data_IF_842503863399
#
_entry.id   IF_842503863399
#
_cell.length_a   1.000
_cell.length_b   1.000
_cell.length_c   1.000
_cell.angle_alpha   90.00
_cell.angle_beta   90.00
_cell.angle_gamma   90.00
#
_symmetry.space_group_name_H-M   'P 1'
#
loop_
_entity.id
_entity.type
_entity.pdbx_description
1 polymer ?
#
# COMPACT_ATOMS: atom_id res chain seq x y z
N UNK A 1 -10.57 20.47 21.69
CA UNK A 1 -11.03 19.10 21.04
C UNK A 1 -10.87 18.88 19.58
N UNK A 2 -11.05 20.00 18.59
CA UNK A 2 -11.08 20.19 17.34
C UNK A 2 -9.54 19.54 16.33
N UNK A 3 -8.49 20.63 16.95
CA UNK A 3 -7.13 20.11 17.15
C UNK A 3 -6.89 18.87 17.19
N UNK A 4 -6.99 18.27 18.35
CA UNK A 4 -6.92 16.65 18.54
C UNK A 4 -7.14 15.73 17.60
N UNK A 5 -8.52 15.98 16.80
CA UNK A 5 -9.15 15.03 15.97
C UNK A 5 -8.87 15.62 14.82
N UNK A 6 -8.29 16.84 14.65
CA UNK A 6 -7.98 16.54 13.20
C UNK A 6 -6.48 16.01 13.04
N UNK A 7 -5.93 15.74 14.30
CA UNK A 7 -4.13 15.11 14.27
C UNK A 7 -4.44 13.89 14.52
N UNK A 8 -5.61 12.97 15.03
CA UNK A 8 -6.08 11.73 14.34
C UNK A 8 -6.22 11.55 13.30
N UNK A 9 -6.99 12.36 12.49
CA UNK A 9 -7.48 12.42 11.28
C UNK A 9 -6.66 12.05 10.37
N UNK A 10 -5.82 12.95 10.44
CA UNK A 10 -4.27 13.20 9.95
C UNK A 10 -3.79 12.09 9.81
N UNK A 11 -3.06 11.09 10.85
CA UNK A 11 -3.01 9.78 11.35
C UNK A 11 -3.33 8.88 10.61
N UNK A 12 -4.83 8.87 10.43
CA UNK A 12 -5.60 7.68 9.67
C UNK A 12 -5.50 7.99 8.33
N UNK A 13 -5.87 9.21 8.08
CA UNK A 13 -5.58 9.78 6.32
C UNK A 13 -3.87 9.16 5.51
N UNK A 14 -2.98 9.27 6.93
CA UNK A 14 -1.56 9.20 5.69
C UNK A 14 -1.48 7.43 6.09
N UNK A 15 -2.49 6.77 6.71
CA UNK A 15 -2.00 5.37 6.90
C UNK A 15 -3.09 4.45 5.73
N UNK A 16 -4.28 5.01 5.93
CA UNK A 16 -5.30 4.32 5.44
C UNK A 16 -5.70 4.47 3.75
N UNK A 17 -5.00 5.65 4.02
CA UNK A 17 -4.35 6.76 2.49
C UNK A 17 -3.12 7.24 1.84
N UNK A 18 -3.13 7.88 1.09
CA UNK A 18 -1.73 8.15 0.79
C UNK A 18 -1.53 9.75 1.29
N UNK A 19 -2.60 9.98 2.45
CA UNK A 19 -2.34 11.58 3.01
C UNK A 19 -3.39 12.62 2.05
N UNK A 20 -3.49 14.06 2.72
CA UNK A 20 -4.83 14.63 2.45
C UNK A 20 -4.27 16.06 2.80
N UNK A 21 -4.64 16.93 2.34
CA UNK A 21 -4.75 18.14 2.12
C UNK A 21 -5.61 18.95 3.38
N UNK A 22 -5.03 19.79 4.18
CA UNK A 22 -5.73 20.27 5.49
C UNK A 22 -7.00 20.66 5.56
N UNK A 23 -7.85 20.95 4.40
CA UNK A 23 -9.04 21.63 4.56
C UNK A 23 -9.90 20.03 4.46
N UNK A 24 -9.55 18.81 3.77
CA UNK A 24 -9.96 17.51 3.59
C UNK A 24 -9.57 17.03 5.28
N UNK A 25 -8.59 17.39 5.72
CA UNK A 25 -8.78 16.29 7.28
C UNK A 25 -9.73 17.37 7.87
N UNK A 26 -10.03 18.53 8.46
CA UNK A 26 -11.08 19.40 8.65
C UNK A 26 -12.82 19.06 8.91
N UNK A 27 -12.42 18.43 7.46
CA UNK A 27 -14.10 18.38 6.67
C UNK A 27 -13.97 16.72 7.24
N UNK A 28 -13.43 15.98 7.45
CA UNK A 28 -13.55 14.69 8.00
C UNK A 28 -13.42 14.26 9.25
N UNK A 29 -12.70 15.32 9.97
CA UNK A 29 -12.63 15.35 11.41
C UNK A 29 -14.02 16.07 11.68
N UNK A 30 -14.45 17.08 11.09
CA UNK A 30 -15.91 17.36 11.45
C UNK A 30 -17.15 16.29 11.02
N UNK A 31 -17.28 15.27 10.47
CA UNK A 31 -17.76 14.14 10.04
C UNK A 31 -17.57 13.09 11.07
N UNK A 32 -16.34 13.08 11.57
CA UNK A 32 -16.11 12.02 12.97
C UNK A 32 -15.64 10.77 12.38
N UNK A 33 -14.15 10.28 13.28
CA UNK A 33 -13.65 9.70 13.27
C UNK A 33 -14.42 7.90 12.45
N UNK A 34 -14.84 7.63 13.56
CA UNK A 34 -15.66 6.16 13.58
C UNK A 34 -16.51 6.25 12.24
N UNK A 35 -17.20 7.63 11.28
CA UNK A 35 -17.91 7.95 10.55
C UNK A 35 -17.28 7.86 9.44
N UNK A 36 -16.09 8.58 9.19
CA UNK A 36 -14.77 8.40 8.18
C UNK A 36 -14.21 6.87 8.23
N UNK A 37 -13.74 5.96 9.13
CA UNK A 37 -13.76 4.75 8.56
C UNK A 37 -14.06 3.87 8.05
N UNK A 38 -15.80 3.87 8.45
CA UNK A 38 -16.83 3.22 7.94
C UNK A 38 -16.86 3.87 6.60
N UNK A 39 -16.26 5.32 5.92
CA UNK A 39 -16.60 5.18 4.61
C UNK A 39 -15.44 4.82 3.59
N UNK A 40 -14.28 4.98 4.32
CA UNK A 40 -12.82 4.09 4.16
C UNK A 40 -13.07 2.85 3.54
N UNK A 41 -13.86 2.21 4.26
CA UNK A 41 -14.00 0.84 4.63
C UNK A 41 -15.19 0.39 3.57
N UNK A 42 -16.09 1.43 2.91
CA UNK A 42 -17.19 1.13 1.72
C UNK A 42 -16.95 2.01 0.71
N UNK A 43 -16.10 1.60 -0.16
CA UNK A 43 -15.98 2.54 -1.06
C UNK A 43 -16.72 3.03 -2.30
N UNK A 44 -17.52 4.09 -2.42
CA UNK A 44 -18.66 4.12 -3.47
C UNK A 44 -17.83 4.93 -4.55
N UNK A 45 -17.06 5.78 -4.88
CA UNK A 45 -16.85 6.13 -5.97
C UNK A 45 -15.84 5.17 -7.13
N UNK A 46 -16.61 5.56 -8.11
CA UNK A 46 -16.81 4.50 -9.24
C UNK A 46 -16.27 5.65 -10.41
N UNK A 47 -15.51 6.26 -10.39
CA UNK A 47 -14.94 7.89 -11.02
C UNK A 47 -13.86 7.49 -11.83
N UNK A 48 -13.02 6.46 -11.24
CA UNK A 48 -11.28 5.50 -11.03
C UNK A 48 -10.62 7.06 -10.47
N UNK A 49 -11.00 8.21 -10.36
CA UNK A 49 -10.15 9.20 -9.88
C UNK A 49 -9.96 10.37 -11.41
N UNK A 50 -10.69 10.21 -12.45
CA UNK A 50 -10.14 10.99 -13.66
C UNK A 50 -12.05 10.45 -14.94
N UNK A 51 -11.49 11.80 -15.42
CA UNK A 51 -12.49 11.00 -17.18
C UNK A 51 -11.67 10.55 -17.77
N UNK A 52 -12.32 8.91 -18.33
CA UNK A 52 -11.07 8.08 -19.06
C UNK A 52 -10.82 8.42 -20.53
N UNK A 53 -11.07 9.18 -20.60
CA UNK A 53 -11.64 10.03 -22.31
C UNK A 53 -10.01 11.24 -21.97
N UNK A 54 -9.87 11.71 -20.99
CA UNK A 54 -8.71 12.43 -20.54
C UNK A 54 -7.46 11.36 -19.95
N UNK A 55 -7.82 10.71 -19.49
CA UNK A 55 -6.17 9.35 -19.17
C UNK A 55 -6.11 8.82 -20.56
N UNK A 56 -6.67 8.40 -21.64
CA UNK A 56 -6.62 7.75 -22.61
C UNK A 56 -5.43 8.82 -24.00
N UNK A 57 -5.93 9.89 -23.41
CA UNK A 57 -5.00 11.06 -24.42
C UNK A 57 -3.61 11.41 -23.90
N UNK A 58 -3.30 11.01 -22.63
CA UNK A 58 -2.58 11.70 -21.73
C UNK A 58 -1.55 10.30 -21.43
N UNK A 59 -1.93 9.05 -21.03
CA UNK A 59 -1.45 7.59 -20.84
C UNK A 59 -2.12 7.00 -22.36
N UNK A 60 -1.27 7.29 -23.26
CA UNK A 60 -1.55 6.50 -24.67
C UNK A 60 -1.57 5.07 -23.94
N UNK A 61 -2.00 4.36 -24.99
CA UNK A 61 -2.18 2.53 -24.76
C UNK A 61 -1.97 2.19 -23.54
N UNK A 62 -2.31 3.27 -22.37
CA UNK A 62 -2.98 2.53 -21.40
C UNK A 62 -4.27 1.33 -21.00
N UNK A 63 -5.06 2.16 -21.86
CA UNK A 63 -6.20 1.05 -22.26
C UNK A 63 -5.91 0.23 -22.83
N UNK A 64 -5.10 0.08 -23.79
CA UNK A 64 -5.01 -1.31 -24.44
C UNK A 64 -3.60 -1.95 -23.68
N UNK A 65 -3.20 -1.51 -22.78
CA UNK A 65 -2.51 -2.05 -21.86
C UNK A 65 -1.59 -2.64 -22.80
N UNK A 66 -0.49 -0.97 -23.48
CA UNK A 66 1.00 -2.03 -23.96
C UNK A 66 1.83 -1.46 -22.73
N UNK A 67 1.36 0.20 -22.83
CA UNK A 67 2.07 1.28 -21.63
C UNK A 67 1.47 2.00 -20.61
N UNK A 68 2.43 2.66 -20.11
CA UNK A 68 1.34 3.52 -19.17
C UNK A 68 0.44 3.02 -18.24
N UNK A 69 0.38 1.70 -17.88
CA UNK A 69 -0.02 1.11 -16.78
C UNK A 69 0.55 1.44 -15.45
N UNK A 70 1.05 1.63 -14.60
CA UNK A 70 2.00 1.86 -13.38
C UNK A 70 1.67 3.45 -13.95
N UNK A 71 1.28 4.48 -14.62
CA UNK A 71 1.31 5.48 -14.30
C UNK A 71 -0.24 5.65 -14.23
N UNK A 72 -0.83 5.19 -14.87
CA UNK A 72 -1.99 4.89 -14.57
C UNK A 72 -3.16 4.81 -13.23
N UNK A 73 -2.10 3.73 -12.72
CA UNK A 73 -2.00 3.55 -10.92
C UNK A 73 -2.10 4.44 -10.39
N UNK A 74 -0.73 4.72 -10.26
CA UNK A 74 -0.38 5.81 -9.59
C UNK A 74 -1.03 7.25 -9.50
N UNK A 75 -1.44 7.54 -10.54
CA UNK A 75 -2.61 8.68 -10.96
C UNK A 75 -3.76 8.36 -10.06
N UNK A 76 -4.26 6.85 -9.95
CA UNK A 76 -5.42 6.77 -8.94
C UNK A 76 -5.33 6.88 -7.81
N UNK A 77 -4.02 5.88 -7.21
CA UNK A 77 -3.69 6.95 -5.98
C UNK A 77 -3.39 7.97 -5.48
N UNK A 78 -2.92 8.91 -6.69
CA UNK A 78 -3.26 10.77 -5.76
C UNK A 78 -5.15 11.23 -6.23
N UNK A 79 -5.89 10.95 -7.22
CA UNK A 79 -7.20 10.89 -7.34
C UNK A 79 -8.08 10.32 -7.07
N UNK A 80 -8.27 9.42 -6.83
CA UNK A 80 -9.26 8.27 -6.52
C UNK A 80 -9.74 8.83 -4.99
N UNK A 81 -11.00 9.07 -4.96
CA UNK A 81 -11.92 9.29 -3.51
C UNK A 81 -12.08 7.76 -2.53
N UNK A 82 -11.65 6.59 -2.96
CA UNK A 82 -11.53 5.63 -2.79
C UNK A 82 -10.36 4.81 -2.17
N UNK A 83 -9.53 5.60 -1.25
CA UNK A 83 -8.20 6.05 -0.84
C UNK A 83 -7.68 4.77 -0.12
N UNK A 84 -8.56 4.17 0.29
CA UNK A 84 -8.19 2.91 1.44
C UNK A 84 -8.22 1.57 0.20
N UNK A 85 -9.08 1.64 -0.83
CA UNK A 85 -8.81 0.51 -1.63
C UNK A 85 -7.89 0.46 -2.69
N UNK A 86 -7.22 2.04 -3.03
CA UNK A 86 -5.92 1.87 -3.65
C UNK A 86 -5.23 1.82 -2.64
N UNK A 87 -4.78 1.57 -1.61
CA UNK A 87 -3.86 1.14 -0.47
C UNK A 87 -3.66 -0.16 -0.26
N UNK A 88 -5.35 -1.01 -0.05
CA UNK A 88 -5.48 -2.25 0.35
C UNK A 88 -4.66 -2.83 -1.46
N UNK A 89 -4.71 -2.57 -2.49
CA UNK A 89 -4.38 -3.18 -3.52
C UNK A 89 -2.74 -2.75 -3.39
N UNK A 90 -2.08 -2.01 -2.86
CA UNK A 90 -0.87 -1.79 -2.94
C UNK A 90 -0.12 -2.74 -1.94
N UNK A 91 -0.63 -3.09 -0.88
CA UNK A 91 -0.71 -3.53 0.68
C UNK A 91 -0.75 -5.20 -0.21
N UNK A 92 -1.33 -5.64 -0.76
CA UNK A 92 -1.83 -6.92 -1.54
C UNK A 92 -0.80 -7.49 -2.43
N UNK A 93 0.01 -6.68 -2.75
CA UNK A 93 0.83 -6.53 -3.97
C UNK A 93 2.15 -6.67 -3.33
N UNK A 94 1.97 -5.94 -2.62
CA UNK A 94 3.38 -6.37 -2.08
C UNK A 94 3.86 -7.92 -1.28
N UNK A 95 2.28 -8.31 -0.90
CA UNK A 95 1.92 -10.19 0.18
C UNK A 95 1.91 -10.54 -1.18
N UNK A 96 1.02 -10.68 -1.66
CA UNK A 96 0.56 -11.38 -2.94
C UNK A 96 1.03 -11.13 -4.53
N UNK A 97 2.71 -10.98 -4.67
CA UNK A 97 3.36 -10.20 -5.58
C UNK A 97 3.47 -10.96 -6.66
N UNK A 98 3.24 -10.05 -7.77
CA UNK A 98 3.84 -10.49 -9.16
C UNK A 98 4.76 -9.27 -9.89
N UNK A 99 5.73 -10.03 -10.59
CA UNK A 99 6.48 -8.74 -11.40
C UNK A 99 6.27 -8.81 -12.93
N UNK A 100 6.12 -7.28 -13.45
CA UNK A 100 6.33 -7.10 -14.93
C UNK A 100 7.57 -7.94 -15.51
N UNK A 101 8.43 -7.93 -14.64
CA UNK A 101 9.79 -8.25 -15.68
C UNK A 101 10.16 -9.42 -15.32
N UNK A 102 9.08 -10.73 -14.92
CA UNK A 102 8.61 -11.76 -15.43
C UNK A 102 7.58 -12.18 -16.48
N UNK A 103 6.65 -11.60 -15.73
CA UNK A 103 5.43 -11.42 -16.71
C UNK A 103 4.99 -11.09 -17.71
N UNK A 104 6.11 -10.06 -18.28
CA UNK A 104 5.85 -9.50 -18.82
C UNK A 104 4.49 -8.56 -20.39
N UNK A 105 3.52 -8.71 -19.21
CA UNK A 105 2.69 -8.62 -19.76
C UNK A 105 1.07 -7.60 -18.60
N UNK A 106 1.56 -6.25 -18.97
CA UNK A 106 0.89 -5.23 -18.20
C UNK A 106 -0.32 -5.40 -18.23
N UNK A 107 -1.20 -5.81 -19.84
CA UNK A 107 -2.99 -6.04 -19.94
C UNK A 107 -2.79 -7.38 -18.20
N UNK A 108 -2.13 -8.48 -18.48
CA UNK A 108 -2.09 -9.37 -16.95
C UNK A 108 -2.44 -8.66 -15.93
N UNK A 109 -1.00 -8.06 -15.50
CA UNK A 109 -0.56 -7.48 -14.26
C UNK A 109 -2.25 -6.27 -13.89
N UNK A 110 -2.46 -5.75 -15.26
CA UNK A 110 -3.33 -4.59 -15.08
C UNK A 110 -5.05 -5.19 -14.13
N UNK A 111 -5.57 -6.85 -14.89
CA UNK A 111 -6.40 -7.56 -14.61
C UNK A 111 -6.18 -8.35 -13.26
N UNK A 112 -4.89 -8.25 -13.19
CA UNK A 112 -4.93 -8.44 -11.38
C UNK A 112 -4.94 -7.37 -11.00
N UNK A 113 -4.63 -6.48 -10.56
CA UNK A 113 -5.10 -5.36 -9.74
C UNK A 113 -6.35 -4.98 -9.74
N UNK A 114 -6.98 -5.38 -10.76
CA UNK A 114 -8.78 -4.73 -11.05
C UNK A 114 -9.20 -6.25 -10.09
N UNK A 115 -8.48 -7.28 -9.92
CA UNK A 115 -9.00 -8.39 -9.05
C UNK A 115 -8.73 -7.83 -7.77
N UNK A 116 -7.45 -7.55 -7.11
CA UNK A 116 -7.19 -7.15 -5.99
C UNK A 116 -8.38 -6.06 -5.44
N UNK A 117 -8.78 -5.03 -6.54
CA UNK A 117 -9.85 -4.56 -5.85
C UNK A 117 -11.13 -4.87 -5.99
N UNK A 118 -11.46 -5.62 -6.48
CA UNK A 118 -12.52 -5.97 -6.09
C UNK A 118 -12.86 -6.83 -5.05
N UNK A 119 -11.83 -7.90 -4.92
CA UNK A 119 -11.86 -8.91 -3.82
C UNK A 119 -11.19 -8.45 -2.64
N UNK A 120 -10.04 -7.92 -2.94
CA UNK A 120 -8.90 -7.68 -1.51
C UNK A 120 -9.59 -7.03 -0.40
N UNK A 121 -10.77 -6.46 0.12
CA UNK A 121 -11.51 -6.01 1.18
C UNK A 121 -12.44 -6.95 1.15
N UNK A 122 -12.61 -8.09 0.61
CA UNK A 122 -13.53 -9.18 0.94
C UNK A 122 -13.36 -10.26 1.54
N UNK A 123 -13.56 -11.27 1.55
CA UNK A 123 -13.04 -12.51 2.45
C UNK A 123 -11.57 -13.01 1.59
N UNK A 124 -10.56 -13.46 2.79
CA UNK A 124 -9.58 -14.18 2.35
C UNK A 124 -9.64 -15.22 1.75
N UNK A 125 -10.35 -16.36 1.79
CA UNK A 125 -10.72 -17.49 1.26
C UNK A 125 -10.65 -16.66 -0.84
N UNK A 126 -11.55 -16.17 -0.81
CA UNK A 126 -12.29 -16.10 -1.56
C UNK A 126 -10.92 -14.82 -2.40
N UNK A 127 -10.64 -14.29 -1.67
CA UNK A 127 -8.80 -13.25 -2.63
C UNK A 127 -7.73 -14.76 -2.45
N UNK A 128 -7.91 -15.16 -1.85
CA UNK A 128 -6.95 -16.63 -2.13
C UNK A 128 -7.10 -17.42 -3.20
N UNK A 129 -8.50 -17.62 -3.29
CA UNK A 129 -9.08 -18.50 -4.73
C UNK A 129 -8.59 -17.41 -6.05
N UNK A 130 -9.36 -16.24 -5.90
CA UNK A 130 -9.28 -15.15 -6.93
C UNK A 130 -7.40 -15.58 -7.63
N UNK A 131 -6.81 -15.24 -6.70
CA UNK A 131 -4.99 -14.89 -6.90
C UNK A 131 -4.58 -16.48 -7.17
N UNK A 132 -5.01 -17.45 -6.88
CA UNK A 132 -4.66 -18.65 -7.17
C UNK A 132 -5.24 -19.05 -8.43
N UNK A 133 -6.09 -18.62 -8.86
CA UNK A 133 -6.73 -18.65 -10.61
C UNK A 133 -6.34 -17.51 -11.73
N UNK A 134 -5.53 -16.70 -10.74
CA UNK A 134 -4.92 -15.44 -11.67
C UNK A 134 -3.92 -15.34 -12.68
N UNK A 135 -3.85 -15.55 -14.15
CA UNK A 135 -3.00 -15.91 -15.18
C UNK A 135 -1.41 -15.41 -15.19
N UNK A 136 -1.43 -14.01 -13.94
CA UNK A 136 0.08 -13.55 -13.44
C UNK A 136 0.67 -14.33 -12.94
N UNK A 137 -0.38 -14.84 -11.70
CA UNK A 137 0.31 -15.33 -10.52
C UNK A 137 0.62 -16.94 -10.96
N UNK A 138 -0.32 -17.30 -11.49
CA UNK A 138 -0.25 -19.01 -12.31
C UNK A 138 1.44 -19.24 -12.93
N UNK A 139 1.09 -17.58 -14.47
CA UNK A 139 3.07 -17.92 -14.61
C UNK A 139 4.33 -17.46 -13.92
N UNK A 140 3.59 -16.88 -13.03
CA UNK A 140 5.04 -15.85 -12.12
C UNK A 140 5.53 -17.13 -11.20
N UNK A 141 4.57 -18.35 -10.74
CA UNK A 141 5.11 -18.93 -9.83
C UNK A 141 5.08 -20.45 -10.64
N UNK A 142 4.87 -20.61 -12.25
CA UNK A 142 5.28 -21.51 -12.87
C UNK A 142 4.56 -22.88 -12.84
N UNK A 143 3.15 -22.27 -12.30
CA UNK A 143 2.68 -23.87 -11.76
C UNK A 143 1.92 -23.94 -13.16
N UNK A 144 1.76 -23.19 -14.63
CA UNK A 144 1.30 -24.20 -15.37
C UNK A 144 2.48 -24.76 -16.24
N UNK A 145 3.30 -25.11 -15.53
CA UNK A 145 4.79 -26.37 -15.73
C UNK A 145 4.28 -27.48 -14.54
N UNK A 146 3.30 -27.19 -13.49
CA UNK A 146 3.28 -28.14 -12.94
C UNK A 146 2.12 -29.22 -13.07
N UNK A 147 2.66 -30.51 -13.58
CA UNK A 147 1.69 -31.19 -14.57
C UNK A 147 2.00 -33.23 -13.16
N UNK A 148 0.77 -33.36 -13.51
CA UNK A 148 0.10 -34.69 -12.55
C UNK A 148 1.66 -35.61 -12.57
N UNK A 149 2.75 -35.72 -13.68
CA UNK A 149 3.70 -36.60 -13.83
C UNK A 149 4.87 -35.84 -13.64
N UNK A 150 5.07 -34.59 -13.37
CA UNK A 150 6.42 -33.69 -12.96
C UNK A 150 5.95 -32.65 -12.37
N UNK A 151 5.81 -32.59 -10.99
CA UNK A 151 4.98 -31.42 -10.02
C UNK A 151 5.97 -30.32 -9.92
N UNK A 152 5.50 -29.43 -9.99
CA UNK A 152 6.20 -28.04 -9.93
C UNK A 152 6.02 -27.62 -8.27
N UNK A 153 6.64 -27.70 -7.42
CA UNK A 153 6.43 -27.59 -5.57
C UNK A 153 6.34 -25.68 -5.50
N UNK A 154 6.60 -24.77 -6.58
CA UNK A 154 6.84 -23.30 -6.29
C UNK A 154 5.91 -22.63 -5.90
N UNK A 155 4.75 -23.13 -6.74
CA UNK A 155 3.64 -22.22 -6.47
C UNK A 155 2.70 -22.65 -5.02
N UNK A 156 3.08 -24.19 -4.67
CA UNK A 156 2.44 -24.70 -3.31
C UNK A 156 3.69 -24.18 -2.43
N UNK A 157 4.89 -24.12 -2.11
CA UNK A 157 5.69 -23.43 -1.35
C UNK A 157 5.37 -22.27 -1.14
N UNK A 158 5.31 -21.66 -1.86
CA UNK A 158 5.25 -19.88 -1.86
C UNK A 158 3.46 -19.51 -0.97
N UNK A 159 2.16 -20.49 -1.33
CA UNK A 159 1.22 -19.99 -1.08
C UNK A 159 1.13 -20.75 0.39
N UNK A 160 1.95 -21.54 0.61
CA UNK A 160 2.19 -21.99 2.71
C UNK A 160 3.13 -20.59 3.30
N UNK A 161 4.45 -20.24 2.46
CA UNK A 161 5.61 -19.95 3.18
C UNK A 161 4.96 -18.32 3.00
N UNK A 162 4.66 -17.63 1.96
CA UNK A 162 5.07 -16.34 1.63
C UNK A 162 3.24 -15.83 1.72
N UNK A 163 1.77 -16.48 1.42
CA UNK A 163 1.01 -15.92 0.88
C UNK A 163 -0.24 -16.25 1.95
N UNK A 164 0.43 -16.90 3.29
CA UNK A 164 -1.18 -17.54 3.47
C UNK A 164 -0.72 -18.34 5.43
N UNK A 165 0.46 -18.83 5.66
CA UNK A 165 0.98 -19.18 6.77
C UNK A 165 2.56 -18.67 7.43
N UNK A 166 2.76 -18.46 6.56
CA UNK A 166 4.20 -18.07 6.74
C UNK A 166 5.51 -19.76 7.47
N UNK A 167 6.82 -19.48 7.31
CA UNK A 167 7.41 -20.53 7.53
C UNK A 167 6.99 -21.34 9.19
N UNK A 168 7.07 -20.56 10.05
CA UNK A 168 6.01 -20.89 11.47
C UNK A 168 6.56 -19.92 12.20
N UNK A 169 5.81 -19.74 13.66
CA UNK A 169 5.52 -19.16 14.92
C UNK A 169 5.28 -19.96 16.03
N UNK A 170 6.04 -19.00 16.67
CA UNK A 170 5.82 -19.45 18.43
C UNK A 170 7.18 -20.59 18.32
N UNK A 171 8.64 -20.53 17.47
CA UNK A 171 9.66 -21.88 17.88
C UNK A 171 8.99 -23.07 16.89
N UNK A 172 7.57 -23.14 16.13
CA UNK A 172 7.17 -24.30 15.47
C UNK A 172 7.21 -24.01 14.14
N UNK A 173 7.37 -24.92 13.11
CA UNK A 173 7.25 -24.79 11.84
C UNK A 173 5.39 -24.91 11.62
N UNK A 174 4.92 -24.36 11.11
CA UNK A 174 3.51 -24.10 10.63
C UNK A 174 2.82 -25.54 9.48
N UNK A 175 4.03 -25.67 8.53
CA UNK A 175 3.64 -26.69 7.76
C UNK A 175 4.74 -27.47 7.61
N UNK A 176 4.64 -28.54 6.94
CA UNK A 176 5.88 -29.66 6.94
C UNK A 176 6.15 -29.88 5.06
N UNK A 177 7.86 -30.25 4.74
CA UNK A 177 8.11 -30.43 3.43
C UNK A 177 6.87 -30.86 2.31
N UNK A 178 6.56 -32.50 2.98
CA UNK A 178 5.42 -33.12 2.63
C UNK A 178 4.24 -32.54 2.34
N UNK A 179 3.67 -31.46 2.95
CA UNK A 179 2.78 -30.22 2.95
C UNK A 179 2.95 -29.82 1.04
N UNK A 180 3.99 -29.14 1.66
CA UNK A 180 4.52 -28.60 0.44
C UNK A 180 4.08 -29.11 -1.37
N UNK A 181 4.49 -30.47 -0.78
CA UNK A 181 4.22 -31.90 -2.20
C UNK A 181 3.14 -31.67 -2.28
N UNK A 182 2.24 -32.24 -1.26
CA UNK A 182 0.49 -32.52 -1.56
C UNK A 182 -0.31 -30.81 -1.79
N UNK A 183 0.02 -30.18 -1.14
CA UNK A 183 -0.09 -28.64 -2.00
C UNK A 183 -0.26 -28.42 -3.07
N UNK A 184 0.92 -29.18 -4.05
CA UNK A 184 1.62 -28.70 -4.88
C UNK A 184 1.00 -29.51 -5.89
N UNK A 185 1.00 -30.91 -5.56
CA UNK A 185 0.27 -32.22 -6.56
C UNK A 185 -0.94 -31.75 -6.45
N UNK A 186 -2.00 -31.15 -5.55
CA UNK A 186 -3.61 -30.71 -5.63
C UNK A 186 -3.55 -29.13 -6.85
N UNK A 187 -2.54 -28.83 -6.87
CA UNK A 187 -2.49 -27.60 -7.83
C UNK A 187 -2.00 -27.81 -9.17
N UNK A 188 -1.76 -29.09 -9.48
CA UNK A 188 -1.59 -30.01 -11.20
C UNK A 188 -2.93 -29.70 -11.52
N UNK A 189 -2.55 -29.38 -12.80
CA UNK A 189 -3.71 -28.93 -13.89
C UNK A 189 -4.31 -27.73 -14.18
N UNK A 190 -4.00 -26.85 -13.15
CA UNK A 190 -4.35 -25.52 -12.76
C UNK A 190 -3.35 -24.81 -14.23
N UNK A 191 -3.27 -24.30 -15.10
CA UNK A 191 -2.90 -23.63 -16.01
C UNK A 191 -3.23 -22.17 -16.35
N UNK A 192 -2.93 -21.76 -17.87
CA UNK A 192 -3.51 -20.96 -18.62
C UNK A 192 -3.09 -21.32 -19.96
N UNK A 193 -4.55 -20.58 -20.57
CA UNK A 193 -4.93 -20.53 -22.10
C UNK A 193 -4.30 -20.72 -23.09
N UNK A 194 -3.61 -21.32 -23.87
CA UNK A 194 -2.84 -20.42 -25.21
C UNK A 194 -3.11 -19.56 -25.51
N UNK A 195 -2.13 -18.20 -25.52
CA UNK A 195 -2.00 -16.76 -26.02
C UNK A 195 -2.93 -16.57 -27.19
N UNK A 196 -3.80 -15.60 -27.75
CA UNK A 196 -3.96 -14.97 -29.15
C UNK A 196 -2.76 -14.48 -29.19
N UNK A 197 -3.07 -14.56 -30.66
CA UNK A 197 -1.68 -13.74 -31.36
C UNK A 197 -1.77 -12.16 -31.43
N UNK A 198 -1.02 -11.71 -30.40
CA UNK A 198 -1.08 -9.87 -30.76
C UNK A 198 -1.01 -9.29 -32.19
N UNK A 199 -0.99 -9.79 -33.07
CA UNK A 199 -0.91 -9.38 -34.57
C UNK A 199 -2.63 -10.38 -35.11
N UNK A 200 -3.42 -9.72 -36.08
CA UNK A 200 -4.09 -8.30 -35.72
C UNK A 200 -4.98 -8.15 -34.65
N UNK A 201 -4.98 -8.75 -33.54
CA UNK A 201 -5.98 -8.93 -32.87
C UNK A 201 -5.57 -8.08 -31.63
N UNK A 202 -4.60 -7.57 -31.28
CA UNK A 202 -3.85 -6.45 -30.16
C UNK A 202 -3.75 -7.58 -28.96
N UNK A 203 -3.51 -7.48 -27.60
CA UNK A 203 -3.12 -8.16 -26.45
C UNK A 203 -3.99 -8.20 -25.75
N UNK A 204 -3.96 -9.63 -25.27
CA UNK A 204 -5.26 -10.01 -24.28
C UNK A 204 -4.68 -10.29 -23.40
N UNK A 205 -5.19 -10.28 -22.16
CA UNK A 205 -5.15 -10.67 -20.80
C UNK A 205 -5.40 -12.59 -21.39
N UNK A 206 -4.07 -13.60 -20.61
CA UNK A 206 -4.19 -14.61 -20.28
C UNK A 206 -5.53 -15.29 -19.74
N UNK A 207 -6.18 -16.41 -19.68
CA UNK A 207 -7.12 -17.13 -19.18
C UNK A 207 -6.84 -18.17 -18.69
N UNK A 208 -7.10 -18.14 -17.22
CA UNK A 208 -7.41 -19.28 -16.45
C UNK A 208 -8.18 -20.70 -17.09
N UNK A 209 -7.35 -21.83 -16.89
CA UNK A 209 -7.99 -23.22 -17.41
C UNK A 209 -8.00 -23.43 -15.99
N UNK A 210 -8.49 -25.02 -16.01
CA UNK A 210 -7.94 -26.36 -15.35
C UNK A 210 -8.78 -27.01 -16.42
N UNK A 211 -7.56 -28.04 -16.10
CA UNK A 211 -7.25 -29.22 -17.28
C UNK A 211 -7.24 -30.64 -16.32
N UNK A 212 -8.46 -30.74 -16.35
CA UNK A 212 -8.64 -32.28 -15.43
C UNK A 212 -7.35 -33.54 -16.28
N UNK A 213 -6.88 -33.51 -17.10
CA UNK A 213 -6.63 -34.50 -17.20
C UNK A 213 -5.25 -34.67 -17.24
N UNK A 214 -4.62 -33.52 -16.74
CA UNK A 214 -3.35 -33.12 -16.14
C UNK A 214 -3.42 -32.97 -14.60
N UNK A 215 -4.16 -33.39 -14.19
CA UNK A 215 -4.48 -33.25 -12.75
C UNK A 215 -3.94 -34.34 -11.84
N UNK A 216 -3.26 -34.42 -11.17
CA UNK A 216 -3.27 -35.77 -10.36
C UNK A 216 -4.03 -35.70 -8.98
N UNK A 217 -5.43 -36.73 -9.64
CA UNK A 217 -6.52 -37.55 -8.72
C UNK A 217 -6.07 -38.40 -7.47
N UNK A 218 -4.86 -38.73 -7.26
CA UNK A 218 -4.47 -39.22 -6.20
C UNK A 218 -5.09 -38.70 -5.06
N UNK A 219 -5.05 -39.72 -3.99
CA UNK A 219 -5.23 -39.40 -2.56
C UNK A 219 -4.47 -38.52 -2.11
N UNK A 220 -4.49 -37.46 -1.24
CA UNK A 220 -3.61 -36.51 -0.69
C UNK A 220 -3.91 -36.36 0.79
N UNK A 221 -2.34 -36.23 1.33
CA UNK A 221 -2.47 -36.00 3.19
C UNK A 221 -1.83 -34.68 3.73
N UNK A 222 -2.73 -33.04 3.60
CA UNK A 222 -2.63 -32.34 3.87
C UNK A 222 -2.61 -31.72 5.12
N UNK A 223 -1.86 -31.03 6.05
CA UNK A 223 -2.22 -30.58 7.42
C UNK A 223 -2.66 -31.31 7.75
N UNK A 224 -2.53 -32.56 7.90
CA UNK A 224 -3.52 -33.55 8.89
C UNK A 224 -5.03 -34.01 7.78
N UNK A 225 -5.43 -33.38 7.10
CA UNK A 225 -6.38 -33.70 6.20
C UNK A 225 -6.32 -34.74 5.31
N UNK A 226 -6.87 -35.90 5.14
CA UNK A 226 -6.62 -36.52 3.79
C UNK A 226 -7.63 -36.61 3.29
N UNK A 227 -7.75 -36.73 1.60
CA UNK A 227 -8.79 -36.74 0.55
C UNK A 227 -7.92 -36.55 -0.73
N UNK A 228 -9.28 -36.82 -2.20
CA UNK A 228 -8.56 -36.21 -3.06
C UNK A 228 -8.99 -35.01 -3.55
N UNK A 229 -7.96 -34.00 -2.79
CA UNK A 229 -8.16 -32.68 -2.91
C UNK A 229 -7.50 -31.84 -4.40
N UNK A 230 -8.58 -31.06 -4.66
CA UNK A 230 -7.70 -30.30 -5.79
C UNK A 230 -7.66 -28.51 -5.00
N UNK A 231 -6.84 -27.98 -5.92
CA UNK A 231 -6.61 -26.20 -5.38
C UNK A 231 -7.54 -25.77 -4.38
N UNK A 232 -8.75 -26.30 -4.71
CA UNK A 232 -10.14 -25.42 -4.03
C UNK A 232 -10.22 -25.97 -2.40
N UNK A 233 -9.61 -27.06 -2.23
CA UNK A 233 -10.06 -27.92 -1.24
C UNK A 233 -8.65 -27.13 -0.35
N UNK A 234 -7.77 -27.34 -1.00
CA UNK A 234 -6.05 -27.07 -0.01
C UNK A 234 -6.27 -25.40 0.53
N UNK A 235 -7.33 -24.54 -0.26
CA UNK A 235 -7.29 -22.99 0.28
C UNK A 235 -8.92 -23.15 1.47
N UNK A 236 -9.54 -23.86 1.37
CA UNK A 236 -10.33 -24.64 1.88
C UNK A 236 -9.47 -25.14 3.49
N UNK A 237 -8.59 -25.60 3.33
CA UNK A 237 -8.07 -25.85 4.62
C UNK A 237 -6.47 -24.85 5.14
N UNK A 238 -6.41 -24.05 4.43
CA UNK A 238 -5.56 -23.17 4.99
C UNK A 238 -6.30 -21.81 5.67
N UNK A 239 -7.23 -21.54 5.23
CA UNK A 239 -7.71 -20.38 5.54
C UNK A 239 -8.55 -20.76 6.83
N UNK A 240 -8.75 -21.91 7.55
CA UNK A 240 -9.28 -22.57 8.67
C UNK A 240 -8.19 -22.18 10.08
N UNK A 241 -6.62 -22.19 8.84
CA UNK A 241 -5.42 -22.48 10.10
C UNK A 241 -5.25 -21.04 10.98
N UNK A 242 -5.12 -21.51 12.34
CA UNK A 242 -4.63 -20.15 12.90
C UNK A 242 -3.05 -19.54 12.85
N UNK A 243 -2.63 -20.43 11.86
CA UNK A 243 -1.46 -19.66 11.56
C UNK A 243 -1.83 -18.39 10.16
N UNK A 244 -2.98 -18.62 9.31
CA UNK A 244 -3.36 -17.51 8.59
C UNK A 244 -3.89 -16.37 8.87
N UNK A 245 -4.48 -16.81 10.20
CA UNK A 245 -5.72 -15.24 10.79
C UNK A 245 -4.06 -14.46 11.56
N UNK A 246 -2.94 -15.05 11.73
CA UNK A 246 -1.65 -14.59 12.79
C UNK A 246 -1.14 -14.07 11.45
N UNK A 247 -0.83 -14.93 10.73
CA UNK A 247 -0.08 -13.91 9.30
C UNK A 247 -0.60 -13.30 9.10
N UNK A 248 -2.19 -13.14 8.22
CA UNK A 248 -2.61 -11.13 8.28
C UNK A 248 -2.36 -10.89 9.16
N UNK A 249 -2.77 -11.27 10.13
CA UNK A 249 -2.44 -9.62 11.31
C UNK A 249 -1.51 -8.83 11.48
N UNK A 250 -0.07 -9.70 11.17
CA UNK A 250 1.22 -9.20 11.30
C UNK A 250 1.39 -8.29 10.11
N UNK A 251 1.03 -8.76 8.76
CA UNK A 251 1.02 -7.87 7.56
C UNK A 251 0.40 -6.27 7.55
N UNK A 252 -0.83 -6.63 8.39
CA UNK A 252 -1.70 -5.54 8.88
C UNK A 252 -1.23 -4.56 9.67
N UNK A 253 -0.34 -5.37 10.59
CA UNK A 253 -0.02 -4.26 11.73
C UNK A 253 1.31 -3.70 11.11
N UNK A 254 2.71 -4.29 10.35
CA UNK A 254 3.25 -3.84 10.16
C UNK A 254 2.93 -2.87 8.97
N UNK A 255 2.00 -3.06 8.13
CA UNK A 255 1.70 -1.97 6.96
C UNK A 255 1.14 -1.19 6.97
N UNK A 256 -0.15 -0.98 8.26
CA UNK A 256 -1.16 0.24 8.94
C UNK A 256 -0.55 0.93 10.10
N UNK A 257 0.14 0.07 11.08
CA UNK A 257 0.45 0.91 12.86
C UNK A 257 1.96 0.78 12.64
N UNK A 258 2.94 0.13 12.17
CA UNK A 258 4.57 0.19 13.16
C UNK A 258 5.37 -0.69 12.05
N UNK A 259 6.35 -0.68 12.33
CA UNK A 259 7.23 -1.76 11.96
C UNK A 259 7.58 -2.65 12.25
N UNK A 260 7.47 -4.17 12.11
CA UNK A 260 7.19 -5.17 12.21
C UNK A 260 8.69 -6.24 11.84
N UNK A 261 8.99 -7.10 12.83
CA UNK A 261 10.20 -7.93 12.33
C UNK A 261 9.81 -8.70 10.66
N UNK A 262 10.66 -9.05 9.45
CA UNK A 262 10.26 -9.53 8.22
C UNK A 262 9.74 -11.13 8.79
N UNK A 263 9.35 -11.84 7.64
CA UNK A 263 8.42 -12.36 7.67
C UNK A 263 8.95 -14.14 8.36
N UNK A 264 10.18 -13.91 7.33
CA UNK A 264 10.64 -15.26 7.68
C UNK A 264 11.67 -15.42 9.10
N UNK A 265 11.36 -14.53 10.00
CA UNK A 265 11.77 -14.52 11.52
C UNK A 265 11.00 -14.53 12.25
N UNK A 266 9.67 -14.64 11.61
CA UNK A 266 8.58 -14.68 12.39
C UNK A 266 8.38 -15.99 13.08
N UNK A 267 8.94 -17.34 13.02
CA UNK A 267 9.58 -18.34 13.65
C UNK A 267 9.97 -18.12 15.25
N UNK A 268 11.01 -17.39 15.32
CA UNK A 268 11.79 -16.84 16.33
C UNK A 268 11.60 -15.09 16.92
N UNK A 269 10.73 -14.52 16.48
CA UNK A 269 10.20 -13.20 16.89
C UNK A 269 8.91 -13.77 17.10
N UNK A 270 8.29 -13.11 17.95
CA UNK A 270 6.86 -12.21 18.30
C UNK A 270 6.61 -11.17 18.29
N UNK A 271 5.35 -11.41 17.91
CA UNK A 271 4.73 -10.29 17.42
C UNK A 271 5.36 -9.18 18.26
N UNK A 272 5.47 -7.73 18.11
CA UNK A 272 5.41 -6.48 18.48
C UNK A 272 4.37 -6.68 19.38
N UNK A 273 3.09 -6.20 18.93
CA UNK A 273 2.00 -6.10 19.94
C UNK A 273 1.04 -6.97 19.64
N UNK A 274 1.59 -8.80 20.86
CA UNK A 274 0.20 -9.63 21.10
C UNK A 274 -0.95 -9.42 20.80
N UNK A 275 -0.87 -8.13 21.87
CA UNK A 275 -2.61 -8.28 22.07
C UNK A 275 -3.41 -7.62 20.95
N UNK A 276 -3.00 -6.86 20.42
CA UNK A 276 -3.80 -6.55 18.97
C UNK A 276 -4.06 -7.55 17.93
N UNK A 277 -2.89 -7.99 17.60
CA UNK A 277 -3.10 -9.38 16.81
C UNK A 277 -3.47 -10.57 17.04
N UNK A 278 -3.56 -10.75 18.24
CA UNK A 278 -4.45 -11.66 19.10
C UNK A 278 -6.37 -11.36 18.47
N UNK A 279 -6.48 -9.60 18.54
CA UNK A 279 -7.66 -9.09 18.91
C UNK A 279 -7.82 -9.25 16.94
N UNK A 280 -7.08 -8.72 16.44
CA UNK A 280 -7.33 -9.07 15.05
C UNK A 280 -7.65 -10.77 14.37
N UNK A 281 -6.57 -11.68 14.82
CA UNK A 281 -7.11 -13.31 14.67
C UNK A 281 -8.48 -13.38 15.46
N UNK A 282 -9.08 -13.07 16.20
CA UNK A 282 -9.88 -13.56 16.71
C UNK A 282 -11.34 -13.18 15.38
N UNK A 283 -10.90 -11.51 15.00
CA UNK A 283 -11.92 -11.03 14.33
C UNK A 283 -11.92 -11.96 12.63
N UNK A 284 -10.77 -12.16 12.77
CA UNK A 284 -10.36 -13.05 11.71
C UNK A 284 -11.58 -14.09 11.46
N UNK A 285 -11.43 -14.88 12.41
CA UNK A 285 -12.42 -16.36 12.65
C UNK A 285 -13.83 -16.00 12.66
N UNK A 286 -14.38 -14.91 13.62
CA UNK A 286 -15.34 -14.14 14.12
C UNK A 286 -15.95 -13.49 12.69
N UNK A 287 -15.66 -13.14 11.93
CA UNK A 287 -16.26 -12.72 10.72
C UNK A 287 -16.15 -13.24 9.45
N UNK A 288 -15.91 -14.59 9.42
CA UNK A 288 -15.38 -15.46 8.39
C UNK A 288 -14.99 -15.06 7.46
N UNK A 289 -13.93 -14.55 8.07
CA UNK A 289 -12.59 -14.31 7.28
C UNK A 289 -12.27 -13.06 6.66
N UNK A 290 -13.10 -11.92 7.32
CA UNK A 290 -13.46 -10.79 6.21
C UNK A 290 -11.97 -9.84 6.39
N UNK A 291 -11.53 -9.27 5.46
CA UNK A 291 -10.49 -8.28 5.32
C UNK A 291 -10.96 -7.07 5.90
N UNK A 292 -12.43 -6.65 5.41
CA UNK A 292 -12.82 -5.60 5.60
C UNK A 292 -13.13 -5.24 7.36
N UNK A 293 -13.75 -6.46 7.80
CA UNK A 293 -14.14 -6.26 9.28
C UNK A 293 -12.54 -6.38 10.25
N UNK A 294 -11.59 -7.32 9.60
CA UNK A 294 -10.41 -6.85 10.73
C UNK A 294 -9.71 -5.35 10.71
N UNK A 295 -9.74 -4.77 9.14
CA UNK A 295 -9.48 -3.58 9.36
C UNK A 295 -10.38 -2.32 9.85
N UNK A 296 -11.31 -2.54 10.02
CA UNK A 296 -12.90 -1.96 10.84
C UNK A 296 -11.79 -2.18 12.64
N UNK A 297 -11.72 -3.82 12.79
CA UNK A 297 -11.05 -3.61 14.42
C UNK A 297 -9.69 -2.50 14.05
N UNK A 298 -8.49 -2.91 13.23
CA UNK A 298 -7.44 -1.83 13.52
C UNK A 298 -7.59 -1.01 13.51
N UNK A 299 -8.28 -0.30 12.26
CA UNK A 299 -7.95 1.18 12.80
C UNK A 299 -8.89 1.86 13.81
N UNK A 300 -9.89 1.37 14.42
CA UNK A 300 -10.59 1.77 15.94
C UNK A 300 -9.92 1.02 17.23
N UNK A 301 -8.50 0.40 17.31
CA UNK A 301 -7.72 0.03 18.20
C UNK A 301 -6.85 1.26 18.87
N UNK A 302 -7.04 0.95 19.85
CA UNK A 302 -6.03 2.08 20.42
C UNK A 302 -4.67 2.29 19.71
N UNK A 303 -3.90 0.88 19.59
CA UNK A 303 -2.92 0.60 18.95
C UNK A 303 -2.61 1.44 17.66
N UNK A 304 -3.54 1.34 16.77
CA UNK A 304 -3.13 2.16 15.65
C UNK A 304 -3.52 3.50 15.70
N UNK A 305 -4.58 3.57 16.95
CA UNK A 305 -4.66 5.31 16.96
C UNK A 305 -3.32 6.09 17.86
N UNK A 306 -2.40 5.49 18.47
CA UNK A 306 -1.42 5.83 19.29
C UNK A 306 -0.47 5.88 18.71
N UNK A 307 -0.15 4.64 17.61
CA UNK A 307 1.17 4.88 16.89
C UNK A 307 1.41 5.61 15.63
N UNK A 308 1.30 6.62 16.07
CA UNK A 308 1.85 8.11 15.31
C UNK A 308 3.16 7.99 14.95
N UNK A 309 3.35 8.13 13.91
CA UNK A 309 5.40 7.73 13.21
C UNK A 309 5.45 6.65 13.66
N UNK A 310 5.09 6.03 13.94
CA UNK A 310 5.78 4.35 14.69
C UNK A 310 6.43 3.61 13.06
N UNK A 311 6.06 4.08 11.67
CA UNK A 311 6.41 3.05 10.89
C UNK A 311 7.15 4.54 9.66
N UNK A 312 8.25 3.66 8.91
CA UNK A 312 8.94 4.40 8.04
C UNK A 312 7.91 4.44 6.61
N UNK A 313 7.71 5.63 5.93
CA UNK A 313 6.80 5.82 4.69
C UNK A 313 7.53 4.60 3.33
N UNK A 314 6.80 4.38 2.50
CA UNK A 314 7.31 3.35 1.18
C UNK A 314 7.58 4.80 0.31
N UNK A 315 8.70 4.39 -0.67
CA UNK A 315 8.92 4.83 -1.81
C UNK A 315 7.29 5.72 -2.69
N UNK A 316 6.48 4.79 -2.99
CA UNK A 316 5.06 5.02 -3.57
C UNK A 316 4.42 5.93 -2.45
N UNK A 317 4.34 5.87 -1.77
CA UNK A 317 3.72 6.31 -0.39
C UNK A 317 3.97 7.97 -0.30
N UNK A 318 5.45 7.91 -0.39
CA UNK A 318 6.15 9.26 -0.12
C UNK A 318 5.92 9.79 -1.26
N UNK A 319 5.93 9.63 -2.36
CA UNK A 319 5.93 10.63 -4.24
C UNK A 319 4.06 10.75 -3.98
N UNK A 320 3.16 9.66 -3.82
CA UNK A 320 2.25 9.98 -4.17
C UNK A 320 1.56 11.03 -2.67
N UNK A 321 1.77 11.12 -1.38
CA UNK A 321 1.25 11.26 -0.45
C UNK A 321 2.29 13.39 -0.80
N UNK A 322 2.91 13.60 -1.51
CA UNK A 322 3.63 14.58 -1.77
C UNK A 322 2.91 15.58 -2.50
N UNK A 323 1.96 14.51 -3.99
CA UNK A 323 1.80 14.91 -4.82
C UNK A 323 0.03 15.51 -4.50
N UNK A 324 -0.41 14.95 -3.68
CA UNK A 324 -1.57 14.64 -2.84
C UNK A 324 -1.85 16.20 -2.07
N UNK A 325 -0.57 16.26 -1.44
CA UNK A 325 -0.31 17.38 -0.24
C UNK A 325 -0.37 18.59 -0.98
N UNK A 326 0.39 18.56 -2.30
CA UNK A 326 0.49 20.01 -3.29
C UNK A 326 -0.41 20.22 -3.71
N UNK A 327 -1.17 19.45 -3.96
CA UNK A 327 -2.02 19.38 -5.20
C UNK A 327 -1.86 19.11 -6.48
N UNK A 328 -0.68 19.11 -6.79
CA UNK A 328 -0.56 18.59 -8.39
C UNK A 328 -1.13 17.07 -8.89
N UNK A 329 -1.14 17.27 -10.43
CA UNK A 329 -1.72 15.75 -10.93
C UNK A 329 -3.28 15.54 -10.68
N UNK A 330 -3.94 16.68 -10.31
CA UNK A 330 -5.51 16.53 -10.02
C UNK A 330 -5.89 16.87 -11.52
N UNK A 331 -4.94 16.83 -12.77
CA UNK A 331 -5.48 16.83 -13.64
C UNK A 331 -3.86 15.87 -14.89
N UNK A 332 -4.51 14.68 -15.74
CA UNK A 332 -3.46 14.40 -16.64
C UNK A 332 -2.61 15.61 -17.57
N UNK A 333 -1.59 15.37 -17.35
CA UNK A 333 -0.26 16.08 -17.69
C UNK A 333 0.69 16.01 -18.33
N UNK A 334 1.96 15.83 -19.20
CA UNK A 334 2.90 15.46 -20.00
C UNK A 334 4.13 15.50 -18.64
N UNK A 335 4.63 14.40 -18.46
CA UNK A 335 6.00 14.20 -17.77
C UNK A 335 5.62 13.56 -16.67
N UNK A 336 5.04 12.46 -16.43
CA UNK A 336 4.54 11.55 -15.27
C UNK A 336 5.23 10.65 -14.97
N UNK A 337 6.24 10.03 -16.66
CA UNK A 337 7.21 9.05 -16.09
C UNK A 337 8.30 9.60 -15.09
N UNK A 338 8.73 10.22 -15.52
CA UNK A 338 9.82 10.97 -14.37
C UNK A 338 9.40 10.88 -13.25
N UNK A 339 8.13 11.05 -12.44
CA UNK A 339 7.48 11.21 -11.39
C UNK A 339 8.12 9.20 -10.82
N UNK A 340 7.39 8.46 -12.09
CA UNK A 340 7.60 7.05 -11.87
C UNK A 340 8.80 6.72 -11.64
N UNK A 341 10.04 7.18 -12.24
CA UNK A 341 11.21 6.49 -12.38
C UNK A 341 11.75 7.29 -11.03
N UNK A 342 11.15 8.30 -10.27
CA UNK A 342 11.35 8.76 -8.48
C UNK A 342 10.95 7.34 -8.13
N UNK A 343 10.12 6.98 -8.07
CA UNK A 343 9.31 5.67 -7.42
C UNK A 343 10.87 4.77 -7.12
N UNK A 344 10.67 4.17 -8.32
CA UNK A 344 11.88 3.35 -8.70
C UNK A 344 13.40 3.46 -8.28
N UNK A 345 13.71 5.18 -8.61
CA UNK A 345 14.98 5.13 -7.69
C UNK A 345 15.02 5.20 -6.94
N UNK A 346 14.14 5.41 -5.68
CA UNK A 346 13.81 5.19 -4.16
C UNK A 346 14.04 4.09 -3.40
N UNK A 347 13.62 3.19 -4.97
CA UNK A 347 13.85 1.41 -4.34
C UNK A 347 12.24 0.86 -4.33
N UNK A 348 11.06 1.27 -4.84
CA UNK A 348 9.98 0.95 -4.88
C UNK A 348 9.02 1.10 -6.79
N UNK A 349 9.12 0.37 -7.35
CA UNK A 349 8.33 0.41 -9.04
C UNK A 349 7.41 -0.70 -8.71
N UNK A 350 6.36 0.27 -8.90
CA UNK A 350 4.95 -0.09 -9.41
C UNK A 350 5.04 -1.75 -10.14
N UNK A 351 4.45 -2.04 -9.92
CA UNK A 351 4.09 -3.57 -11.07
C UNK A 351 5.64 -4.49 -10.47
N UNK A 352 6.58 -4.32 -10.10
CA UNK A 352 7.97 -4.94 -9.95
C UNK A 352 8.26 -5.18 -8.50
N UNK A 353 7.77 -5.32 -8.14
CA UNK A 353 8.09 -6.37 -6.34
C UNK A 353 9.84 -6.84 -7.14
N UNK A 354 10.95 -6.88 -5.89
CA UNK A 354 12.26 -7.48 -6.71
C UNK A 354 12.38 -8.86 -6.41
N UNK A 355 11.40 -9.69 -5.42
CA UNK A 355 11.46 -10.46 -5.48
C UNK A 355 9.61 -11.28 -4.81
N UNK A 356 9.93 -12.78 -4.65
CA UNK A 356 8.53 -13.16 -4.28
C UNK A 356 8.21 -12.91 -2.70
N UNK A 357 8.80 -12.53 -1.97
CA UNK A 357 8.85 -11.94 -1.04
C UNK A 357 8.41 -10.71 -0.78
N UNK A 358 8.30 -9.54 -2.19
CA UNK A 358 7.74 -8.22 -2.54
C UNK A 358 8.48 -7.57 -1.90
N UNK A 359 8.04 -5.99 -1.27
CA UNK A 359 9.36 -5.16 -1.29
C UNK A 359 9.48 -5.46 0.41
N UNK A 360 10.89 -4.94 0.45
CA UNK A 360 11.28 -4.90 1.88
C UNK A 360 10.46 -3.58 2.69
N UNK A 361 10.50 -3.46 4.05
CA UNK A 361 9.92 -2.28 4.61
C UNK A 361 10.73 -1.50 5.89
N UNK A 362 10.05 -0.34 6.58
CA UNK A 362 11.23 -0.11 7.87
C UNK A 362 12.42 1.03 6.85
N UNK A 363 13.13 0.55 7.78
CA UNK A 363 14.66 0.90 7.78
C UNK A 363 15.12 1.04 6.24
N UNK A 364 15.06 -0.08 5.65
CA UNK A 364 15.26 -0.86 4.43
C UNK A 364 15.15 -0.07 3.52
N UNK A 365 14.12 1.17 3.69
CA UNK A 365 13.37 2.49 2.73
C UNK A 365 15.07 3.46 2.44
N UNK A 366 15.44 3.51 3.61
CA UNK A 366 16.70 4.82 3.99
C UNK A 366 18.23 4.08 4.01
N UNK A 367 19.10 4.89 3.02
CA UNK A 367 20.36 4.55 2.54
C UNK A 367 20.58 6.26 2.23
N UNK A 368 21.74 6.18 2.21
CA UNK A 368 22.86 7.61 1.96
C UNK A 368 21.92 8.03 0.57
N UNK A 369 21.79 7.52 -0.15
CA UNK A 369 21.20 7.73 -2.01
C UNK A 369 19.70 8.05 -1.69
N UNK A 370 19.30 6.86 -1.29
CA UNK A 370 17.61 7.21 -1.31
C UNK A 370 16.87 8.24 -0.66
N UNK A 371 18.04 8.67 1.27
CA UNK A 371 17.19 9.33 1.68
C UNK A 371 17.31 10.70 0.82
N UNK A 372 18.49 10.94 0.29
CA UNK A 372 18.90 12.27 0.12
C UNK A 372 18.44 12.61 -1.38
N UNK A 373 17.54 11.77 -2.03
CA UNK A 373 16.47 11.68 -3.60
C UNK A 373 15.18 11.70 -2.70
N UNK A 374 14.88 11.35 -1.78
CA UNK A 374 13.34 11.59 -0.88
C UNK A 374 12.96 13.16 -0.23
N UNK A 375 14.38 13.88 0.22
CA UNK A 375 14.19 14.96 0.73
C UNK A 375 14.04 15.93 -0.27
N UNK A 376 14.59 15.88 -1.26
CA UNK A 376 14.54 16.85 -2.52
C UNK A 376 13.98 16.40 -3.13
N UNK A 377 12.90 15.39 -3.30
CA UNK A 377 11.60 15.54 -4.21
C UNK A 377 10.41 16.52 -3.36
N UNK A 378 10.81 15.74 -2.05
CA UNK A 378 9.19 16.60 -1.12
C UNK A 378 9.96 17.92 -0.92
N UNK A 379 11.31 18.54 -0.94
CA UNK A 379 11.63 19.57 -0.43
C UNK A 379 11.07 20.89 -1.85
N UNK A 380 11.53 20.17 -3.53
CA UNK A 380 11.00 20.69 -4.42
C UNK A 380 9.66 21.15 -4.44
N UNK A 381 8.75 19.89 -4.22
CA UNK A 381 7.23 20.29 -4.41
C UNK A 381 6.65 21.33 -3.36
N UNK A 382 7.08 21.04 -2.34
CA UNK A 382 6.47 22.23 -0.88
C UNK A 382 7.52 23.09 -0.96
N UNK A 383 8.27 23.81 -1.52
CA UNK A 383 9.09 24.66 -2.18
C UNK A 383 8.73 25.42 -3.13
N UNK A 384 7.83 25.31 -3.82
CA UNK A 384 7.08 25.33 -5.17
C UNK A 384 5.45 26.27 -4.87
N UNK A 385 5.38 27.51 -4.12
CA UNK A 385 4.58 28.20 -3.95
C UNK A 385 2.89 28.65 -5.03
N UNK A 386 3.68 28.37 -6.21
CA UNK A 386 2.82 27.87 -7.27
C UNK A 386 1.12 26.83 -7.13
N UNK A 387 2.01 25.66 -6.04
CA UNK A 387 1.25 24.67 -5.69
C UNK A 387 -0.01 24.79 -5.74
N UNK A 388 -1.21 24.40 -5.80
CA UNK A 388 -2.43 25.22 -5.09
C UNK A 388 -2.60 24.84 -3.75
N UNK A 389 -2.20 23.64 -3.04
CA UNK A 389 -2.03 22.90 -1.77
C UNK A 389 -1.37 23.67 -1.07
N UNK A 390 0.00 24.27 -1.70
CA UNK A 390 0.99 25.53 -0.54
C UNK A 390 0.40 26.74 -0.84
N UNK A 391 -0.64 27.09 -1.58
CA UNK A 391 -1.43 28.40 -1.77
C UNK A 391 -2.03 27.92 -0.82
N UNK A 392 -2.79 27.15 -0.05
CA UNK A 392 -3.66 27.09 0.88
C UNK A 392 -3.18 27.50 2.23
N UNK A 393 -2.19 26.30 2.36
CA UNK A 393 -1.42 26.47 3.41
C UNK A 393 -0.80 27.95 3.78
N UNK A 394 -0.24 28.73 3.00
CA UNK A 394 -0.36 29.72 3.02
C UNK A 394 -1.34 31.21 3.07
N UNK A 395 -2.25 30.85 2.87
CA UNK A 395 -3.41 31.87 2.65
C UNK A 395 -4.18 31.67 4.44
N UNK A 396 -3.83 30.14 4.41
CA UNK A 396 -4.38 29.53 6.34
C UNK A 396 -3.60 30.30 7.23
N UNK A 397 -2.62 30.56 6.63
CA UNK A 397 -1.22 31.21 7.79
C UNK A 397 -1.62 32.43 7.78
N UNK A 398 -1.72 33.28 6.48
CA UNK A 398 -2.18 34.78 6.41
C UNK A 398 -3.37 34.91 7.32
N UNK A 399 -4.29 34.26 7.22
CA UNK A 399 -5.94 34.20 7.61
C UNK A 399 -5.79 34.21 9.35
N UNK A 400 -4.61 33.94 9.92
CA UNK A 400 -4.20 34.18 11.58
C UNK A 400 -4.08 35.39 11.91
N UNK A 401 -3.63 36.36 11.22
CA UNK A 401 -3.45 37.72 11.39
C UNK A 401 -2.23 38.62 10.89
N UNK A 402 -1.86 39.95 11.12
CA UNK A 402 -1.41 40.96 9.83
C UNK A 402 0.48 40.27 9.95
N UNK A 403 0.72 39.93 11.21
CA UNK A 403 2.12 39.53 11.56
C UNK A 403 2.02 38.15 12.12
N UNK A 404 3.31 37.16 12.03
CA UNK A 404 3.60 36.03 12.10
C UNK A 404 4.49 36.22 12.73
N UNK A 405 4.55 35.06 14.61
CA UNK A 405 5.69 35.47 14.83
C UNK A 405 6.77 33.89 14.57
N UNK A 406 7.96 33.65 14.79
CA UNK A 406 8.90 33.11 14.40
C UNK A 406 8.07 31.69 14.81
N UNK A 407 7.75 31.61 15.47
CA UNK A 407 7.26 30.08 16.30
C UNK A 407 5.51 29.68 16.07
N UNK A 408 4.89 31.17 15.63
CA UNK A 408 3.45 30.59 15.15
C UNK A 408 3.91 30.18 14.01
N UNK A 409 4.76 30.69 12.89
CA UNK A 409 5.26 30.23 11.56
C UNK A 409 5.35 28.87 11.87
N UNK A 410 6.50 28.68 12.36
CA UNK A 410 6.73 26.88 12.57
C UNK A 410 5.87 25.61 13.05
N UNK A 411 4.95 25.67 14.14
CA UNK A 411 3.78 25.56 14.81
C UNK A 411 2.82 25.26 13.37
N UNK A 412 2.61 26.57 12.54
CA UNK A 412 1.27 26.79 11.72
C UNK A 412 1.69 25.80 10.24
N UNK A 413 3.31 25.91 10.06
CA UNK A 413 3.41 24.96 8.95
C UNK A 413 3.20 23.44 9.45
N UNK A 414 3.47 22.92 10.53
CA UNK A 414 3.93 21.66 11.45
C UNK A 414 2.25 21.18 10.97
N UNK A 415 1.14 21.94 11.55
CA UNK A 415 0.00 22.01 11.59
C UNK A 415 -0.66 21.93 10.79
N UNK A 416 -0.64 22.32 9.71
CA UNK A 416 -1.01 22.38 8.23
C UNK A 416 -0.60 21.32 7.34
N UNK A 417 0.66 21.05 7.20
CA UNK A 417 1.30 19.80 6.70
C UNK A 417 0.78 18.36 7.26
N UNK A 418 -0.47 18.63 8.33
CA UNK A 418 -0.72 17.05 8.61
C UNK A 418 -0.47 16.87 10.35
N UNK A 419 -0.62 17.62 11.16
CA UNK A 419 0.23 17.46 12.33
C UNK A 419 1.23 17.08 12.61
N UNK A 420 2.40 17.46 11.84
CA UNK A 420 3.38 16.58 12.42
C UNK A 420 3.97 16.90 13.52
N UNK A 421 4.58 15.99 14.34
CA UNK A 421 5.42 15.81 15.61
C UNK A 421 6.94 15.78 15.62
N UNK A 422 7.55 17.24 16.01
CA UNK A 422 8.86 16.95 15.69
C UNK A 422 9.44 16.63 16.92
N UNK A 423 10.86 16.85 16.99
CA UNK A 423 11.40 16.63 18.65
C UNK A 423 11.54 17.93 19.08
N UNK A 424 11.93 17.70 20.15
CA UNK A 424 12.25 19.42 21.08
C UNK A 424 13.39 19.93 20.18
N UNK A 425 14.35 19.21 20.16
CA UNK A 425 15.73 20.03 19.11
C UNK A 425 15.63 20.47 18.00
N UNK A 426 14.53 19.62 17.54
CA UNK A 426 14.25 19.86 16.19
C UNK A 426 13.55 21.33 15.90
N UNK A 427 11.99 21.28 16.89
CA UNK A 427 11.66 22.05 16.54
C UNK A 427 12.08 23.73 17.56
N UNK A 428 13.22 23.46 18.25
CA UNK A 428 14.41 24.43 19.02
C UNK A 428 14.79 25.10 17.51
N UNK A 429 15.34 24.51 16.22
CA UNK A 429 16.09 24.46 15.46
C UNK A 429 15.66 25.40 14.34
N UNK A 430 14.07 24.68 14.06
CA UNK A 430 13.24 25.16 13.11
C UNK A 430 13.02 26.80 13.44
N UNK A 431 12.37 27.07 14.89
CA UNK A 431 12.48 28.19 15.41
C UNK A 431 13.65 29.37 15.35
N UNK A 432 14.94 28.56 16.08
CA UNK A 432 16.27 29.52 15.85
C UNK A 432 16.25 29.90 14.60
N UNK A 433 16.07 29.19 13.31
CA UNK A 433 15.98 29.51 12.19
C UNK A 433 14.98 30.59 11.94
N UNK A 434 14.04 30.59 11.86
CA UNK A 434 12.76 31.85 11.77
C UNK A 434 13.09 32.90 12.43
N UNK A 435 13.85 32.82 13.62
CA UNK A 435 14.11 34.06 14.24
C UNK A 435 15.00 35.07 13.77
N UNK A 436 16.09 34.43 12.47
CA UNK A 436 16.60 35.48 11.84
C UNK A 436 16.07 36.45 11.03
N UNK A 437 14.83 36.03 10.72
CA UNK A 437 13.48 36.70 9.53
C UNK A 437 12.76 37.75 11.01
N UNK A 438 12.98 37.43 12.09
CA UNK A 438 11.85 38.24 13.32
C UNK A 438 10.71 38.29 12.91
N UNK A 439 9.69 38.64 13.64
CA UNK A 439 8.33 39.24 13.23
C UNK A 439 7.79 39.02 11.37
N UNK A 440 7.06 38.38 10.89
CA UNK A 440 7.03 38.38 9.46
C UNK A 440 5.16 39.08 9.52
N UNK A 441 5.59 40.42 8.32
CA UNK A 441 4.02 40.99 7.86
C UNK A 441 3.43 39.54 6.75
N UNK A 442 2.14 39.44 7.07
CA UNK A 442 1.35 38.33 6.45
C UNK A 442 1.14 39.15 5.17
N UNK A 443 1.22 40.20 4.93
CA UNK A 443 0.46 41.12 3.64
C UNK A 443 1.75 41.05 2.72
N UNK A 444 3.00 40.76 3.01
CA UNK A 444 4.12 41.15 2.10
C UNK A 444 4.24 40.08 1.01
N UNK A 445 5.01 40.05 -0.48
CA UNK A 445 4.63 39.58 -0.99
C UNK A 445 5.95 38.37 -0.92
N UNK A 446 7.21 38.47 0.05
CA UNK A 446 8.08 37.54 0.54
C UNK A 446 7.13 36.38 1.63
N UNK A 447 6.36 36.95 1.75
CA UNK A 447 6.15 36.22 2.96
C UNK A 447 5.88 34.42 2.85
N UNK A 448 5.07 34.04 1.49
CA UNK A 448 4.76 32.99 1.15
C UNK A 448 6.20 32.35 0.50
N UNK A 449 7.08 32.98 0.61
CA UNK A 449 8.91 32.36 0.42
C UNK A 449 9.09 31.78 1.68
N UNK A 450 8.79 32.78 2.79
CA UNK A 450 9.19 31.96 4.15
C UNK A 450 8.38 30.92 4.41
N UNK A 451 7.36 31.16 4.37
CA UNK A 451 6.66 29.54 4.73
C UNK A 451 7.29 28.60 3.55
N UNK A 452 7.50 28.67 2.16
CA UNK A 452 7.95 27.70 1.55
C UNK A 452 9.19 27.27 2.17
N UNK A 453 9.92 27.98 2.67
CA UNK A 453 11.34 27.64 3.26
C UNK A 453 11.26 26.88 4.60
N UNK A 454 10.48 27.33 5.13
CA UNK A 454 10.30 26.49 6.63
C UNK A 454 9.48 25.33 6.47
N UNK A 455 8.81 25.51 5.47
CA UNK A 455 7.87 23.23 4.60
C UNK A 455 9.24 23.09 4.29
N UNK A 456 10.18 23.40 3.65
CA UNK A 456 11.31 22.69 3.68
C UNK A 456 11.82 21.94 4.40
N UNK A 457 12.44 23.36 5.22
CA UNK A 457 13.03 22.33 6.18
C UNK A 457 12.35 21.56 6.90
N UNK A 458 10.96 21.76 7.21
CA UNK A 458 10.63 20.55 8.13
C UNK A 458 10.09 19.45 7.52
N UNK A 459 10.03 19.11 6.13
CA UNK A 459 9.81 18.12 5.61
C UNK A 459 11.61 17.26 5.25
N UNK A 460 12.35 17.80 5.42
CA UNK A 460 14.57 17.77 5.73
C UNK A 460 14.34 17.51 6.99
N UNK A 461 13.37 16.84 7.48
CA UNK A 461 13.69 16.18 9.27
C UNK A 461 13.57 15.01 8.90
N UNK A 462 14.18 14.03 9.95
CA UNK A 462 13.87 12.20 9.80
C UNK A 462 12.64 12.24 10.46
N UNK A 463 12.46 12.96 11.36
CA UNK A 463 10.54 12.73 11.83
C UNK A 463 9.52 12.70 10.96
N UNK A 464 9.95 13.43 9.50
CA UNK A 464 8.83 13.40 8.52
C UNK A 464 9.22 12.40 7.83
N UNK A 465 10.13 11.59 7.87
CA UNK A 465 10.32 10.37 7.16
C UNK A 465 9.06 9.07 7.75
N UNK A 466 8.37 9.16 8.98
CA UNK A 466 7.75 8.24 9.39
C UNK A 466 6.34 9.09 8.99
N UNK A 467 5.21 7.98 8.95
CA UNK A 467 3.93 8.29 8.73
C UNK A 467 3.10 7.93 10.17
#
# INVERSE_FOLDING_TARGET
MADNDIALMAHLMRRAGFGAQYHELEARAEKGYEATVEELLHPEDNSNGMDLDLGERYFIEWNHFIRCVPEYIAFRMINSKSQLEEKMILFWHGILCTADSKTQSQVTSHAEWEMLRRCGMGSFKDLLLEISRDPAMVYFLDNCLSHKDEINENYGRELLELFSLGVGMDGKFNYTEDDVKECARAFTGWTIANGIPGQPYGRYSSQFVYNPDDHDDGEKTFLGHTGNFNGEDIIDIIVKEPATARFLSRHMYNYFVADEAQVPSWMDTPPRDPETIKMLEEEYFRSGYSIRSMLRVLFNSDAFKNARFARIKGPIETVIGTLRLVGDWSAPKPGFEAIFEEMKHMGQEILNPPSVEGWHTGKEWIDGGTLLRRINFIADYVGDVSYPGIQDIVQKLVAQGPTMTPEGLVEGCLRLLGHYEVADETSRNLVEHARKSGDLSTDTREFPKHVATMLQLIVATKEYLYA
#
